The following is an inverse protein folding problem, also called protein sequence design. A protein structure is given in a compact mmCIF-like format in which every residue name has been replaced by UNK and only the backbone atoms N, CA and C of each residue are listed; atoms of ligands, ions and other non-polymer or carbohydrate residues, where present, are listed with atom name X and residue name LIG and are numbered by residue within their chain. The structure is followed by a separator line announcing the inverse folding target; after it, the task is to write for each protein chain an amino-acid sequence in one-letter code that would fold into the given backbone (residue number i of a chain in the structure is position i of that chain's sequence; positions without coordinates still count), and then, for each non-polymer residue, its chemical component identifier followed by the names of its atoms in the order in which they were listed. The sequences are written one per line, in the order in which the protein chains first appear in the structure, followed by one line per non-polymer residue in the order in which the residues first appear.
data_IF_802144019237
#
_entry.id   IF_802144019237
#
_cell.length_a   1.000
_cell.length_b   1.000
_cell.length_c   1.000
_cell.angle_alpha   90.00
_cell.angle_beta   90.00
_cell.angle_gamma   90.00
#
_symmetry.space_group_name_H-M   'P 1'
#
loop_
_entity.id
_entity.type
_entity.pdbx_description
1 polymer ?
#
# COMPACT_ATOMS: atom_id res chain seq x y z
N UNK A 1 -21.16 39.81 78.77
CA UNK A 1 -20.26 38.67 79.39
C UNK A 1 -19.28 38.07 78.79
N UNK A 2 -17.89 38.38 78.11
CA UNK A 2 -16.64 38.04 78.58
C UNK A 2 -16.11 36.49 78.30
N UNK A 3 -15.55 35.72 77.78
CA UNK A 3 -14.14 36.08 77.28
C UNK A 3 -13.92 35.32 76.12
N UNK A 4 -13.19 36.33 75.04
CA UNK A 4 -11.58 36.77 75.24
C UNK A 4 -10.77 35.31 75.33
N UNK A 5 -9.41 35.44 74.51
CA UNK A 5 -8.93 35.24 73.14
C UNK A 5 -7.43 34.97 73.45
N UNK A 6 -6.92 35.03 72.06
CA UNK A 6 -5.20 34.37 71.78
C UNK A 6 -5.51 33.06 71.51
N UNK A 7 -4.86 32.94 70.48
CA UNK A 7 -3.73 32.76 69.71
C UNK A 7 -3.89 32.89 68.38
N UNK A 8 -3.70 33.56 66.76
CA UNK A 8 -2.50 34.40 66.95
C UNK A 8 -1.60 34.28 65.69
N UNK A 9 -1.45 34.48 64.54
CA UNK A 9 -0.80 33.85 63.11
C UNK A 9 -1.70 32.60 62.22
N UNK A 10 -1.14 32.85 61.12
CA UNK A 10 -0.44 33.72 60.25
C UNK A 10 -1.35 33.63 59.01
N UNK A 11 -1.41 34.99 58.26
CA UNK A 11 -1.57 35.63 56.65
C UNK A 11 -0.41 34.77 56.20
N UNK A 12 -0.36 34.21 55.07
CA UNK A 12 0.61 34.34 53.69
C UNK A 12 -0.19 33.75 52.83
N UNK A 13 0.28 34.36 51.62
CA UNK A 13 -0.41 34.82 50.19
C UNK A 13 -0.54 33.03 49.48
N UNK A 14 -1.61 33.22 49.26
CA UNK A 14 -2.05 32.39 47.65
C UNK A 14 -2.91 33.72 46.65
N UNK A 15 -1.87 34.15 45.89
CA UNK A 15 -1.94 34.70 44.46
C UNK A 15 -2.31 33.51 43.66
N UNK A 16 -3.30 33.63 42.82
CA UNK A 16 -3.51 32.68 41.58
C UNK A 16 -2.62 33.62 40.44
N UNK A 17 -1.75 32.52 40.40
CA UNK A 17 -0.38 32.63 38.90
C UNK A 17 -1.06 31.62 37.98
N UNK A 18 -2.26 32.39 37.35
CA UNK A 18 -2.40 31.76 35.89
C UNK A 18 -1.41 32.07 35.42
N UNK A 19 -0.95 31.52 33.75
CA UNK A 19 -0.42 31.53 32.20
C UNK A 19 1.34 31.18 33.18
N UNK A 20 1.09 29.82 32.34
CA UNK A 20 2.82 29.90 31.11
C UNK A 20 2.81 28.27 31.00
N UNK A 21 2.13 27.49 30.07
CA UNK A 21 2.62 25.88 30.14
C UNK A 21 1.93 25.52 28.59
N UNK A 22 1.59 27.11 27.67
CA UNK A 22 1.67 26.70 26.30
C UNK A 22 2.99 27.51 25.65
N UNK A 23 4.28 26.51 26.25
CA UNK A 23 5.07 26.52 25.21
C UNK A 23 6.16 25.21 25.60
N UNK A 24 5.69 24.01 24.58
CA UNK A 24 6.80 23.14 24.50
C UNK A 24 5.87 21.72 23.67
N UNK A 25 5.42 22.08 22.86
CA UNK A 25 4.95 20.55 21.84
C UNK A 25 6.55 20.58 21.30
N UNK A 26 6.89 19.48 22.08
CA UNK A 26 8.04 18.52 21.16
C UNK A 26 7.24 17.88 20.30
N UNK A 27 7.43 17.89 19.30
CA UNK A 27 7.16 16.91 18.04
C UNK A 27 7.75 16.02 18.20
N UNK A 28 7.55 14.45 18.49
CA UNK A 28 7.97 13.13 18.97
C UNK A 28 8.46 12.79 17.33
N UNK A 29 7.87 13.47 16.56
CA UNK A 29 8.02 12.80 14.72
C UNK A 29 9.50 13.44 14.36
N UNK A 30 10.24 14.14 14.36
CA UNK A 30 11.48 14.89 14.27
C UNK A 30 13.08 13.92 14.01
N UNK A 31 13.00 13.16 14.47
CA UNK A 31 14.22 12.60 14.51
C UNK A 31 14.34 11.10 14.76
N UNK A 32 13.70 10.21 13.46
CA UNK A 32 12.90 8.71 13.02
C UNK A 32 13.93 8.99 11.57
N UNK A 33 13.84 9.77 11.03
CA UNK A 33 14.48 9.94 9.19
C UNK A 33 15.96 9.47 9.12
N UNK A 34 17.02 9.76 10.19
CA UNK A 34 18.84 9.01 9.68
C UNK A 34 18.54 7.71 9.62
N UNK A 35 18.05 6.53 10.55
CA UNK A 35 18.27 5.36 10.84
C UNK A 35 17.69 5.00 10.06
N UNK A 36 16.24 5.26 9.47
CA UNK A 36 15.85 4.56 8.59
C UNK A 36 16.34 4.43 6.85
N UNK A 37 16.71 5.83 6.50
CA UNK A 37 17.54 6.23 5.47
C UNK A 37 18.94 5.16 5.25
N UNK A 38 19.94 4.96 6.21
CA UNK A 38 20.82 4.13 6.09
C UNK A 38 20.36 2.56 6.21
N UNK A 39 19.23 2.01 6.72
CA UNK A 39 19.02 0.78 6.75
C UNK A 39 18.43 0.57 5.35
N UNK A 40 17.64 1.50 4.58
CA UNK A 40 17.28 1.13 3.62
C UNK A 40 18.75 1.07 2.04
N UNK A 41 19.58 2.37 2.42
CA UNK A 41 20.65 2.34 1.57
C UNK A 41 21.37 0.89 1.87
N UNK A 42 21.98 0.24 3.28
CA UNK A 42 22.59 -0.81 3.38
C UNK A 42 21.50 -1.64 2.51
N UNK A 43 20.52 -2.06 2.52
CA UNK A 43 19.76 -2.80 1.39
C UNK A 43 19.49 -2.67 0.56
N UNK A 44 20.05 -1.95 -0.58
CA UNK A 44 19.75 -1.65 -1.74
C UNK A 44 21.29 -2.29 -2.30
N UNK A 45 22.81 -1.74 -1.27
CA UNK A 45 23.88 -2.43 -1.91
C UNK A 45 24.33 -4.13 -1.35
N UNK A 46 23.24 -4.23 -0.32
CA UNK A 46 23.60 -5.72 -0.42
C UNK A 46 22.36 -6.55 -1.47
N UNK A 47 21.49 -5.42 -2.10
CA UNK A 47 20.57 -6.20 -3.18
C UNK A 47 21.38 -6.07 -4.42
N UNK A 48 22.02 -5.34 -4.35
CA UNK A 48 23.01 -5.14 -5.71
C UNK A 48 24.08 -6.19 -5.88
N UNK A 49 24.47 -6.20 -4.95
CA UNK A 49 25.44 -7.94 -4.50
C UNK A 49 24.80 -9.43 -4.34
N UNK A 50 23.16 -9.62 -4.84
CA UNK A 50 22.51 -10.14 -4.85
C UNK A 50 22.20 -10.87 -3.19
N UNK A 51 22.53 -10.62 -2.63
CA UNK A 51 22.65 -11.50 -1.22
C UNK A 51 20.82 -11.43 -0.96
N UNK A 52 20.62 -13.07 -0.69
CA UNK A 52 19.56 -13.03 0.03
C UNK A 52 19.22 -13.43 1.39
N UNK A 53 18.48 -13.20 2.23
CA UNK A 53 18.25 -13.41 3.47
C UNK A 53 17.70 -14.53 3.83
N UNK A 54 18.43 -15.18 4.80
CA UNK A 54 17.48 -16.88 5.13
C UNK A 54 16.30 -16.57 6.40
N UNK A 55 14.82 -16.56 5.72
CA UNK A 55 13.91 -16.25 6.63
C UNK A 55 13.22 -17.68 7.02
N UNK A 56 12.57 -17.45 7.74
CA UNK A 56 11.95 -18.30 8.31
C UNK A 56 9.71 -17.85 8.70
N UNK A 57 8.93 -18.38 8.40
CA UNK A 57 7.96 -18.24 8.77
C UNK A 57 7.14 -19.24 10.00
N UNK A 58 6.26 -17.98 10.41
CA UNK A 58 5.85 -18.70 12.21
C UNK A 58 4.44 -18.17 12.03
N UNK A 59 3.23 -19.83 12.35
CA UNK A 59 1.82 -19.22 12.20
C UNK A 59 0.78 -20.16 11.87
N UNK A 60 -0.29 -20.19 11.61
CA UNK A 60 -1.39 -20.78 11.40
C UNK A 60 -0.77 -21.28 10.02
N UNK A 61 -1.55 -22.23 9.22
CA UNK A 61 -0.85 -22.71 7.99
C UNK A 61 -1.45 -22.17 6.90
N UNK A 62 -3.26 -21.57 6.51
CA UNK A 62 -3.30 -20.73 5.46
C UNK A 62 -2.61 -19.47 5.53
N UNK A 63 -2.12 -18.70 6.68
CA UNK A 63 -1.59 -17.44 6.84
C UNK A 63 0.02 -17.93 6.45
N UNK A 64 0.51 -18.73 6.87
CA UNK A 64 1.74 -19.35 5.94
C UNK A 64 1.79 -19.12 4.37
N UNK A 65 0.75 -19.82 4.01
CA UNK A 65 0.32 -20.26 2.60
C UNK A 65 0.43 -18.32 2.13
N UNK A 66 -0.63 -17.84 2.77
CA UNK A 66 -0.64 -16.18 2.06
C UNK A 66 0.54 -15.64 1.91
N UNK A 67 1.24 -15.67 2.92
CA UNK A 67 2.40 -14.62 3.35
C UNK A 67 3.46 -15.28 2.52
N UNK A 68 3.68 -16.84 2.25
CA UNK A 68 4.59 -17.11 1.08
C UNK A 68 4.47 -17.12 0.03
N UNK A 69 3.39 -17.08 -0.22
CA UNK A 69 2.82 -16.85 -1.39
C UNK A 69 3.10 -15.71 -2.04
N UNK A 70 2.62 -14.56 -1.23
CA UNK A 70 2.87 -13.02 -1.31
C UNK A 70 4.86 -12.83 -1.27
N UNK A 71 5.62 -13.57 -0.74
CA UNK A 71 6.49 -13.12 -0.57
C UNK A 71 7.50 -14.02 -2.06
N UNK A 72 7.41 -15.15 -2.21
CA UNK A 72 7.71 -15.89 -3.53
C UNK A 72 7.91 -15.32 -4.73
N UNK A 73 6.65 -14.68 -5.06
CA UNK A 73 6.36 -13.43 -6.15
C UNK A 73 7.76 -12.36 -6.53
N UNK A 74 8.35 -11.94 -5.26
CA UNK A 74 9.14 -10.29 -5.18
C UNK A 74 10.66 -10.59 -6.19
N UNK A 75 10.52 -9.44 -6.74
CA UNK A 75 12.03 -8.92 -6.91
C UNK A 75 12.48 -8.19 -6.32
N UNK A 76 12.15 -7.58 -4.98
CA UNK A 76 12.37 -7.02 -4.53
C UNK A 76 12.59 -6.92 -2.56
N UNK A 77 12.23 -8.20 -2.21
CA UNK A 77 12.22 -8.43 -1.09
C UNK A 77 13.51 -9.92 -1.25
N UNK A 78 15.07 -10.35 -1.63
CA UNK A 78 15.36 -11.25 -1.77
C UNK A 78 15.12 -12.35 -0.40
N UNK A 79 14.45 -12.87 -0.17
CA UNK A 79 14.42 -13.74 0.85
C UNK A 79 14.63 -14.95 0.66
N UNK A 80 14.96 -15.83 0.98
CA UNK A 80 15.39 -17.26 0.62
C UNK A 80 14.24 -17.65 1.85
N UNK A 81 12.92 -18.28 1.60
CA UNK A 81 12.09 -19.07 2.36
C UNK A 81 12.49 -20.39 2.57
N UNK A 82 12.97 -20.68 3.90
CA UNK A 82 13.73 -21.98 4.54
C UNK A 82 12.56 -22.55 4.81
N UNK A 83 11.43 -22.37 5.29
CA UNK A 83 10.58 -23.42 5.65
C UNK A 83 9.62 -22.48 6.45
N UNK A 84 8.84 -23.29 7.50
CA UNK A 84 7.93 -22.59 7.95
C UNK A 84 7.35 -23.29 9.44
N UNK A 85 7.47 -22.90 10.71
CA UNK A 85 7.37 -23.16 12.03
C UNK A 85 5.81 -23.14 12.09
N UNK A 86 5.37 -24.26 12.47
CA UNK A 86 3.64 -23.78 12.64
C UNK A 86 3.23 -24.49 14.26
N UNK A 87 2.20 -23.56 14.49
CA UNK A 87 1.52 -23.53 15.69
C UNK A 87 0.74 -24.47 16.05
N UNK A 88 0.19 -24.98 14.71
CA UNK A 88 -0.81 -26.25 15.09
C UNK A 88 -0.40 -27.44 13.59
N UNK A 89 -0.26 -28.37 13.79
CA UNK A 89 -0.04 -29.52 12.99
C UNK A 89 -1.10 -28.93 11.85
N UNK A 90 -0.56 -28.97 10.50
CA UNK A 90 -0.83 -28.68 9.51
C UNK A 90 -0.67 -29.25 8.26
N UNK A 91 -1.55 -29.65 7.24
CA UNK A 91 -0.92 -30.50 6.07
C UNK A 91 0.20 -29.75 4.63
N UNK A 92 0.74 -30.51 4.10
CA UNK A 92 1.30 -30.39 2.87
C UNK A 92 1.36 -29.23 2.27
N UNK A 93 1.97 -27.88 2.42
CA UNK A 93 1.96 -27.06 1.89
C UNK A 93 2.99 -26.46 0.46
N UNK A 94 3.72 -27.34 0.32
CA UNK A 94 4.80 -27.51 -0.49
C UNK A 94 5.79 -26.61 -0.19
N UNK A 95 5.83 -26.03 0.86
CA UNK A 95 6.74 -25.41 2.24
C UNK A 95 7.26 -26.66 2.72
N UNK A 96 8.56 -26.51 3.01
CA UNK A 96 9.51 -27.29 4.14
C UNK A 96 9.23 -26.85 5.49
N UNK A 97 8.00 -27.94 6.19
CA UNK A 97 7.92 -27.81 7.58
C UNK A 97 9.38 -27.97 8.55
N UNK A 98 9.49 -26.56 9.30
CA UNK A 98 10.53 -26.88 9.97
C UNK A 98 10.50 -27.48 11.55
N UNK A 99 9.35 -27.88 12.11
CA UNK A 99 8.94 -28.08 13.15
C UNK A 99 7.65 -27.16 13.66
N UNK A 100 7.46 -27.38 14.91
CA UNK A 100 6.33 -26.90 15.91
C UNK A 100 7.14 -25.41 17.09
N UNK A 101 6.50 -24.65 17.58
CA UNK A 101 7.13 -23.43 18.19
C UNK A 101 8.02 -23.49 18.72
N UNK A 102 7.90 -24.74 19.60
CA UNK A 102 8.93 -25.49 20.32
C UNK A 102 10.42 -25.28 19.55
N UNK A 103 10.14 -25.94 18.75
CA UNK A 103 11.62 -26.27 18.09
C UNK A 103 12.45 -24.86 17.04
N UNK A 104 11.54 -23.73 17.46
CA UNK A 104 12.38 -22.66 17.33
C UNK A 104 13.87 -22.90 17.51
N UNK A 105 13.99 -22.65 18.85
CA UNK A 105 15.18 -22.52 19.22
C UNK A 105 16.60 -23.54 18.24
N UNK A 106 16.56 -24.73 18.12
CA UNK A 106 16.92 -25.74 17.23
C UNK A 106 17.17 -24.76 15.79
N UNK A 107 16.14 -24.67 15.05
CA UNK A 107 15.82 -24.10 13.81
C UNK A 107 16.75 -23.00 13.36
N UNK A 108 16.76 -21.95 14.30
CA UNK A 108 17.59 -20.77 14.38
C UNK A 108 19.27 -20.99 14.84
N UNK A 109 19.38 -22.09 15.20
CA UNK A 109 20.78 -21.85 15.67
C UNK A 109 21.50 -23.25 14.27
N UNK A 110 20.76 -23.87 14.10
CA UNK A 110 21.00 -25.23 12.81
C UNK A 110 21.15 -24.67 11.32
N UNK A 111 20.19 -23.25 10.95
CA UNK A 111 19.80 -23.21 9.42
C UNK A 111 20.45 -21.79 9.11
N UNK A 112 20.93 -20.99 10.19
CA UNK A 112 21.24 -19.50 10.30
C UNK A 112 20.56 -18.99 9.54
N UNK A 113 19.58 -18.62 10.32
CA UNK A 113 18.14 -18.07 10.08
C UNK A 113 18.69 -16.68 10.28
N UNK A 114 18.35 -15.27 9.97
CA UNK A 114 18.04 -14.52 9.22
C UNK A 114 17.49 -13.22 9.82
N UNK A 115 15.67 -13.74 9.39
CA UNK A 115 15.06 -12.99 9.76
C UNK A 115 13.91 -13.94 9.77
N UNK A 116 12.97 -13.78 10.75
CA UNK A 116 11.30 -14.16 11.17
C UNK A 116 10.48 -13.64 10.96
N UNK A 117 9.11 -14.46 10.47
CA UNK A 117 8.24 -13.69 9.89
C UNK A 117 6.95 -14.26 10.66
N UNK A 118 6.39 -13.68 11.63
CA UNK A 118 5.30 -13.91 11.70
C UNK A 118 3.94 -13.83 10.97
N UNK A 119 3.57 -14.56 10.33
CA UNK A 119 2.75 -14.50 9.43
C UNK A 119 1.19 -14.66 9.96
N UNK A 120 0.60 -14.61 11.35
CA UNK A 120 -0.13 -15.39 11.69
C UNK A 120 -0.98 -13.77 12.39
N UNK A 121 -1.94 -13.27 11.85
CA UNK A 121 -2.67 -11.70 12.59
C UNK A 121 -2.59 -12.02 13.96
N UNK A 122 -3.58 -13.41 14.66
CA UNK A 122 -3.82 -13.76 15.39
C UNK A 122 -2.88 -14.45 16.57
N UNK A 123 -1.53 -14.06 16.50
CA UNK A 123 -0.55 -14.29 16.88
C UNK A 123 -0.68 -14.71 18.63
N UNK A 124 -0.87 -15.72 19.33
CA UNK A 124 -0.62 -15.55 20.73
C UNK A 124 0.30 -14.65 21.39
N UNK A 125 0.29 -12.92 22.01
CA UNK A 125 1.18 -12.28 22.38
C UNK A 125 2.37 -13.01 23.19
N UNK A 126 2.05 -13.53 24.33
CA UNK A 126 2.98 -14.21 25.09
C UNK A 126 3.83 -15.21 24.32
N UNK A 127 3.63 -15.93 23.45
CA UNK A 127 4.30 -16.54 22.60
C UNK A 127 5.32 -15.54 21.71
N UNK A 128 4.49 -14.60 20.98
CA UNK A 128 5.36 -13.33 20.51
C UNK A 128 6.12 -12.69 20.88
N UNK A 129 5.98 -12.08 22.49
CA UNK A 129 8.01 -11.92 23.19
C UNK A 129 8.10 -13.08 23.43
N UNK A 130 8.07 -14.04 23.72
CA UNK A 130 9.25 -15.30 24.01
C UNK A 130 10.10 -15.49 22.26
N UNK A 131 9.06 -15.65 21.18
CA UNK A 131 9.41 -15.44 19.86
C UNK A 131 10.66 -14.55 19.71
N UNK A 132 10.15 -13.23 19.76
CA UNK A 132 11.36 -12.06 20.15
C UNK A 132 12.17 -11.83 20.52
N UNK A 133 11.92 -12.72 21.54
CA UNK A 133 13.47 -12.48 22.62
C UNK A 133 14.11 -13.46 22.26
N UNK A 134 14.21 -14.62 21.87
CA UNK A 134 14.63 -15.70 21.62
C UNK A 134 15.29 -15.43 19.88
N UNK A 135 14.49 -14.58 19.14
CA UNK A 135 15.31 -14.13 17.48
C UNK A 135 16.54 -13.23 18.07
N UNK A 136 15.81 -11.95 19.01
CA UNK A 136 16.92 -10.99 19.10
C UNK A 136 18.32 -11.40 19.75
N UNK A 137 18.24 -12.67 20.76
CA UNK A 137 19.61 -13.24 21.33
C UNK A 137 20.43 -13.71 20.60
N UNK A 138 19.66 -14.19 19.31
CA UNK A 138 21.07 -14.34 18.38
C UNK A 138 20.93 -13.50 16.82
N UNK A 139 20.56 -12.07 17.19
CA UNK A 139 20.65 -11.01 16.17
C UNK A 139 19.91 -11.63 14.85
N UNK A 140 18.70 -12.48 15.07
CA UNK A 140 17.85 -12.50 14.29
C UNK A 140 16.74 -11.27 13.99
N UNK A 141 16.10 -11.19 12.75
CA UNK A 141 15.50 -9.98 12.43
C UNK A 141 13.93 -10.76 12.99
N UNK A 142 12.99 -9.56 13.56
CA UNK A 142 11.54 -10.36 13.61
C UNK A 142 10.64 -9.33 12.92
N UNK A 143 9.48 -9.69 11.79
CA UNK A 143 8.79 -8.88 11.38
C UNK A 143 7.46 -9.47 11.54
N UNK A 144 6.67 -8.82 11.26
CA UNK A 144 4.90 -9.04 11.48
C UNK A 144 4.20 -9.18 9.98
N UNK A 145 3.50 -9.94 9.54
CA UNK A 145 2.56 -9.62 8.51
C UNK A 145 1.38 -9.04 9.29
N UNK A 146 1.37 -7.99 9.17
CA UNK A 146 -0.40 -7.20 10.03
C UNK A 146 -1.14 -7.85 9.55
N UNK A 147 -2.76 -7.60 10.83
CA UNK A 147 -3.91 -7.70 10.24
C UNK A 147 -4.55 -6.10 9.15
N UNK A 148 -5.28 -6.29 8.84
CA UNK A 148 -6.31 -4.98 8.30
C UNK A 148 -6.30 -4.23 9.23
N UNK A 149 -6.93 -4.49 10.74
CA UNK A 149 -7.24 -3.97 11.91
C UNK A 149 -5.60 -3.45 12.39
N UNK A 150 -4.93 -3.66 12.33
CA UNK A 150 -3.73 -3.14 13.19
C UNK A 150 -3.14 -2.17 12.23
N UNK A 151 -3.29 -2.41 10.52
CA UNK A 151 -2.82 -1.39 10.05
C UNK A 151 -3.82 -0.35 10.43
N UNK A 152 -5.01 -0.12 10.35
CA UNK A 152 -6.09 0.95 10.73
C UNK A 152 -5.42 1.79 12.11
N UNK A 153 -5.17 1.01 13.43
CA UNK A 153 -5.03 1.55 14.84
C UNK A 153 -3.46 2.22 14.44
N UNK A 154 -2.43 2.04 13.55
CA UNK A 154 -1.42 2.45 14.20
C UNK A 154 -1.36 4.33 13.49
N UNK A 155 -2.82 4.52 12.82
CA UNK A 155 -2.76 5.96 13.61
C UNK A 155 -4.07 6.70 14.53
N UNK A 156 -4.33 5.63 15.38
CA UNK A 156 -5.42 5.59 16.02
C UNK A 156 -5.66 6.76 17.22
N UNK A 157 -6.08 7.82 17.39
CA UNK A 157 -6.06 8.58 18.38
C UNK A 157 -6.60 7.61 20.00
N UNK A 158 -5.25 7.84 20.90
CA UNK A 158 -6.12 8.10 22.15
C UNK A 158 -7.17 9.05 22.81
N UNK A 159 -8.18 8.32 22.77
CA UNK A 159 -9.74 9.33 23.26
C UNK A 159 -9.40 9.29 24.94
N UNK A 160 -8.99 10.45 25.60
CA UNK A 160 -8.74 10.40 26.58
C UNK A 160 -10.50 10.57 27.48
N UNK A 161 -10.41 10.16 29.14
CA UNK A 161 -11.30 10.60 30.01
C UNK A 161 -12.81 9.42 30.02
N UNK A 162 -12.12 8.35 29.32
CA UNK A 162 -12.66 6.86 29.54
C UNK A 162 -12.24 6.07 30.17
N UNK A 163 -12.82 5.19 31.14
CA UNK A 163 -12.78 4.14 31.92
C UNK A 163 -11.66 3.12 31.13
N UNK A 164 -11.50 2.34 30.02
CA UNK A 164 -10.85 1.73 29.52
C UNK A 164 -10.28 2.91 28.31
N UNK A 165 -8.77 2.50 27.73
CA UNK A 165 -8.41 2.92 26.77
C UNK A 165 -8.84 2.65 25.31
N UNK A 166 -9.70 3.88 24.33
CA UNK A 166 -10.76 3.81 23.62
C UNK A 166 -9.28 4.78 22.36
N UNK A 167 -9.59 4.27 21.42
CA UNK A 167 -8.62 4.52 20.31
C UNK A 167 -9.90 5.28 19.18
N UNK A 168 -9.20 5.99 18.27
CA UNK A 168 -10.56 7.06 17.59
C UNK A 168 -9.82 6.54 16.36
N UNK A 169 -10.73 5.32 15.70
CA UNK A 169 -9.81 5.26 14.01
C UNK A 169 -10.68 6.30 13.30
N UNK A 170 -9.52 6.89 12.95
CA UNK A 170 -10.24 8.41 11.35
C UNK A 170 -10.23 7.11 10.12
N UNK A 171 -11.30 7.18 9.71
CA UNK A 171 -10.66 7.27 7.52
C UNK A 171 -10.00 7.19 7.33
N UNK A 172 -9.55 6.80 6.28
CA UNK A 172 -8.39 6.88 5.61
C UNK A 172 -8.09 7.73 4.47
N UNK A 173 -8.80 8.99 4.98
CA UNK A 173 -8.88 10.33 3.78
C UNK A 173 -7.64 11.34 4.31
N UNK A 174 -6.94 12.10 3.03
CA UNK A 174 -6.27 13.41 3.14
C UNK A 174 -7.26 14.40 3.97
N UNK A 175 -6.89 14.86 4.82
CA UNK A 175 -7.51 16.05 5.45
C UNK A 175 -6.79 17.54 5.65
N UNK A 176 -6.64 18.76 5.74
CA UNK A 176 -6.70 19.72 5.37
C UNK A 176 -5.43 19.95 4.98
N UNK A 177 -4.53 19.76 5.81
CA UNK A 177 -3.41 20.11 5.30
C UNK A 177 -1.94 19.17 4.41
N UNK A 178 -2.00 17.84 4.65
CA UNK A 178 -1.73 16.44 4.31
C UNK A 178 -3.05 17.08 2.52
N UNK A 179 -4.11 17.06 2.43
CA UNK A 179 -4.70 17.30 1.27
C UNK A 179 -3.97 18.50 0.26
N UNK A 180 -3.89 19.25 0.72
CA UNK A 180 -3.58 20.52 -0.12
C UNK A 180 -1.86 20.15 -0.49
N UNK A 181 -0.90 19.43 0.53
CA UNK A 181 0.12 19.02 0.42
C UNK A 181 0.61 18.35 -1.14
N UNK A 182 -0.07 17.19 -0.92
CA UNK A 182 -0.47 15.80 -1.65
C UNK A 182 -0.87 16.57 -3.33
N UNK A 183 -1.89 17.63 -3.17
CA UNK A 183 -2.40 18.01 -4.43
C UNK A 183 -1.33 19.01 -5.38
N UNK A 184 -1.27 20.03 -4.66
CA UNK A 184 0.08 20.59 -4.65
C UNK A 184 1.32 20.02 -5.77
N UNK A 185 1.65 19.00 -4.75
CA UNK A 185 2.90 18.26 -5.53
C UNK A 185 1.84 17.56 -6.89
N UNK A 186 0.98 16.71 -7.01
CA UNK A 186 0.22 16.11 -8.05
C UNK A 186 0.01 17.31 -8.95
N UNK A 187 -0.49 18.32 -8.58
CA UNK A 187 -1.14 19.21 -9.90
C UNK A 187 0.54 19.82 -10.82
N UNK A 188 1.95 20.01 -9.79
CA UNK A 188 2.74 20.25 -10.13
C UNK A 188 3.83 19.51 -10.98
N UNK A 189 3.87 18.15 -10.63
CA UNK A 189 4.51 17.11 -11.01
C UNK A 189 3.97 16.83 -12.39
N UNK A 190 2.05 16.66 -12.64
CA UNK A 190 1.95 16.14 -13.73
C UNK A 190 2.07 17.46 -14.18
N UNK A 191 1.99 18.62 -14.34
CA UNK A 191 2.63 19.67 -15.53
C UNK A 191 3.46 19.68 -16.17
N UNK A 192 4.56 19.14 -15.00
CA UNK A 192 5.92 19.24 -15.89
C UNK A 192 6.00 17.94 -16.69
N UNK A 193 5.50 16.64 -15.78
CA UNK A 193 5.45 15.30 -16.85
C UNK A 193 4.30 15.94 -18.01
N UNK A 194 3.69 16.29 -18.60
CA UNK A 194 2.69 16.60 -19.55
C UNK A 194 3.40 17.05 -20.71
N UNK A 195 4.03 18.49 -20.45
CA UNK A 195 4.84 19.25 -20.88
C UNK A 195 6.14 18.26 -21.35
N UNK A 196 6.73 17.47 -20.75
CA UNK A 196 8.42 16.76 -20.46
C UNK A 196 7.91 15.71 -21.97
N UNK A 197 6.49 15.16 -22.05
CA UNK A 197 6.31 14.05 -22.67
C UNK A 197 4.61 14.77 -23.65
N UNK A 198 4.96 15.72 -23.62
CA UNK A 198 3.87 16.06 -24.62
C UNK A 198 4.32 15.80 -26.11
N UNK A 199 5.44 15.83 -26.67
CA UNK A 199 6.12 14.98 -27.75
C UNK A 199 5.44 13.57 -28.24
N UNK A 200 5.97 12.98 -27.13
CA UNK A 200 5.26 11.75 -27.53
C UNK A 200 3.84 11.53 -27.10
N UNK A 201 3.07 12.28 -26.53
CA UNK A 201 1.70 12.39 -26.62
C UNK A 201 1.34 12.40 -27.89
N UNK A 202 1.76 13.20 -28.77
CA UNK A 202 1.10 13.75 -30.02
C UNK A 202 1.46 12.74 -30.55
N UNK A 203 2.82 12.54 -30.84
CA UNK A 203 3.31 11.02 -31.58
C UNK A 203 2.03 9.84 -31.55
N UNK A 204 1.75 9.88 -30.31
CA UNK A 204 1.09 8.56 -29.97
C UNK A 204 -0.32 9.24 -30.25
N UNK A 205 -1.07 9.77 -30.47
CA UNK A 205 -2.42 10.59 -30.94
C UNK A 205 -1.98 9.96 -32.38
N UNK A 206 -1.55 10.49 -33.34
CA UNK A 206 -1.39 10.22 -34.59
C UNK A 206 -1.35 9.03 -35.12
N UNK A 207 -0.29 7.94 -34.54
CA UNK A 207 -0.55 6.44 -34.81
C UNK A 207 -2.07 6.03 -33.74
N UNK A 208 -2.37 6.47 -33.02
CA UNK A 208 -3.72 6.16 -32.89
C UNK A 208 -4.78 6.09 -34.05
N UNK A 209 -4.98 7.87 -34.39
CA UNK A 209 -5.96 7.90 -35.46
C UNK A 209 -5.24 7.50 -36.80
N UNK A 210 -4.25 7.08 -37.56
CA UNK A 210 -4.29 6.13 -38.39
C UNK A 210 -4.40 4.92 -38.21
N UNK A 211 -4.16 3.93 -37.34
CA UNK A 211 -4.34 2.73 -36.87
C UNK A 211 -5.98 2.32 -37.25
N UNK A 212 -6.99 2.92 -36.59
CA UNK A 212 -8.42 3.18 -36.74
C UNK A 212 -9.83 3.88 -36.84
N UNK A 213 -10.56 4.01 -37.50
CA UNK A 213 -11.44 4.70 -37.19
C UNK A 213 -11.82 5.56 -35.91
N UNK A 214 -12.43 6.67 -35.60
CA UNK A 214 -12.99 7.14 -34.52
C UNK A 214 -12.45 8.44 -33.67
N UNK A 215 -12.45 8.49 -32.23
CA UNK A 215 -11.69 9.32 -31.34
C UNK A 215 -10.22 9.02 -30.56
N UNK A 216 -9.47 9.56 -30.91
CA UNK A 216 -7.80 9.16 -30.01
C UNK A 216 -7.99 8.77 -28.92
N UNK A 217 -8.58 9.34 -28.09
CA UNK A 217 -9.16 9.68 -26.93
C UNK A 217 -9.96 8.47 -26.58
N UNK A 218 -10.08 7.37 -25.56
CA UNK A 218 -11.28 6.82 -25.27
C UNK A 218 -11.35 7.11 -23.74
N UNK A 219 -12.82 6.77 -23.55
CA UNK A 219 -13.20 7.91 -22.26
C UNK A 219 -13.83 6.75 -21.41
N UNK A 220 -12.98 6.19 -20.76
CA UNK A 220 -13.36 5.15 -19.51
C UNK A 220 -14.25 5.74 -18.22
N UNK A 221 -15.26 5.06 -17.93
CA UNK A 221 -15.73 5.98 -16.59
C UNK A 221 -15.66 4.97 -15.47
N UNK A 222 -14.92 5.69 -14.92
CA UNK A 222 -14.79 4.61 -13.48
C UNK A 222 -15.13 5.59 -11.99
N UNK A 223 -15.37 4.85 -11.11
CA UNK A 223 -16.05 5.40 -9.71
C UNK A 223 -14.63 6.29 -9.48
N UNK A 224 -15.16 7.58 -9.15
CA UNK A 224 -13.53 8.45 -8.83
C UNK A 224 -13.97 8.79 -6.80
N UNK A 225 -13.24 10.04 -6.48
CA UNK A 225 -13.81 10.27 -4.86
C UNK A 225 -15.07 10.00 -4.51
N UNK A 226 -15.67 9.38 -3.86
CA UNK A 226 -16.95 9.31 -3.40
C UNK A 226 -17.92 8.29 -4.13
N UNK A 227 -17.01 7.78 -4.65
CA UNK A 227 -17.84 6.60 -5.64
C UNK A 227 -18.30 7.42 -7.25
N UNK A 228 -17.94 8.63 -7.22
CA UNK A 228 -18.63 9.35 -8.22
C UNK A 228 -17.90 9.57 -9.31
N UNK A 229 -18.39 8.55 -10.52
CA UNK A 229 -18.03 8.50 -11.64
C UNK A 229 -17.35 9.62 -12.56
N UNK A 230 -16.23 9.13 -12.94
CA UNK A 230 -15.34 10.16 -13.97
C UNK A 230 -15.20 9.87 -15.22
N UNK A 231 -14.49 10.58 -16.22
CA UNK A 231 -13.90 10.39 -17.27
C UNK A 231 -12.64 9.91 -17.51
N UNK A 232 -12.32 8.44 -17.06
CA UNK A 232 -10.62 7.88 -17.22
C UNK A 232 -10.21 7.91 -18.58
N UNK A 233 -9.62 8.76 -18.70
CA UNK A 233 -8.93 9.40 -19.99
C UNK A 233 -7.71 8.05 -20.37
N UNK A 234 -7.99 7.81 -21.52
CA UNK A 234 -7.17 6.85 -22.23
C UNK A 234 -6.65 6.59 -23.84
N UNK A 235 -5.67 6.59 -24.42
CA UNK A 235 -5.80 6.49 -25.70
C UNK A 235 -6.30 5.23 -26.08
N UNK A 236 -7.07 5.26 -27.06
CA UNK A 236 -7.59 3.95 -27.75
C UNK A 236 -7.08 2.87 -28.17
N UNK A 237 -7.20 1.89 -27.34
CA UNK A 237 -6.21 0.76 -27.54
C UNK A 237 -6.81 -0.75 -28.51
N UNK A 238 -8.54 -0.17 -28.48
CA UNK A 238 -9.33 -1.33 -29.05
C UNK A 238 -10.23 -1.05 -30.53
N UNK A 239 -10.90 -1.29 -31.31
CA UNK A 239 -11.76 -0.91 -32.34
C UNK A 239 -12.92 -0.22 -31.33
N UNK A 240 -13.15 0.54 -32.07
CA UNK A 240 -14.21 1.33 -31.67
C UNK A 240 -15.48 0.89 -31.07
N UNK A 241 -16.30 -0.64 -31.66
CA UNK A 241 -17.28 -1.59 -31.44
C UNK A 241 -16.92 -2.79 -30.01
N UNK A 242 -15.75 -2.20 -29.94
CA UNK A 242 -15.22 -3.25 -28.85
C UNK A 242 -15.73 -3.81 -27.95
N UNK A 243 -17.13 -2.66 -27.05
CA UNK A 243 -17.81 -2.77 -25.95
C UNK A 243 -18.58 -3.72 -25.93
N UNK A 244 -19.28 -3.57 -27.37
CA UNK A 244 -20.36 -4.54 -27.60
C UNK A 244 -19.76 -6.35 -27.36
N UNK A 245 -18.37 -6.53 -27.74
CA UNK A 245 -18.38 -7.68 -27.95
C UNK A 245 -17.80 -7.90 -26.46
N UNK A 246 -17.93 -7.03 -25.21
CA UNK A 246 -17.70 -7.70 -23.63
C UNK A 246 -18.17 -8.48 -23.13
N UNK A 247 -19.45 -8.81 -22.85
CA UNK A 247 -19.87 -9.86 -22.80
C UNK A 247 -20.33 -11.19 -23.20
N UNK A 248 -19.61 -11.14 -24.66
CA UNK A 248 -19.11 -12.38 -25.39
C UNK A 248 -17.63 -13.25 -24.96
N UNK A 249 -17.03 -12.35 -24.44
CA UNK A 249 -15.73 -12.16 -23.65
C UNK A 249 -15.97 -13.07 -22.05
N UNK A 250 -16.61 -12.89 -21.51
CA UNK A 250 -16.64 -12.76 -19.64
C UNK A 250 -16.10 -13.84 -19.74
N UNK A 251 -16.39 -15.42 -20.42
CA UNK A 251 -16.02 -16.59 -20.54
C UNK A 251 -14.33 -16.88 -21.01
N UNK A 252 -13.71 -15.83 -21.49
CA UNK A 252 -12.37 -16.17 -21.49
C UNK A 252 -11.49 -15.16 -20.29
N UNK A 253 -11.98 -14.80 -19.01
CA UNK A 253 -11.19 -13.74 -17.86
C UNK A 253 -10.52 -14.96 -17.46
N UNK A 254 -9.21 -14.18 -17.51
CA UNK A 254 -7.95 -15.31 -16.93
C UNK A 254 -7.72 -14.59 -15.59
N UNK A 255 -8.54 -13.35 -14.74
CA UNK A 255 -8.71 -13.10 -13.86
C UNK A 255 -9.64 -13.44 -12.52
N UNK A 256 -9.10 -13.41 -11.16
CA UNK A 256 -9.76 -13.87 -9.91
C UNK A 256 -10.50 -12.97 -9.80
N UNK A 257 -11.59 -12.77 -8.64
CA UNK A 257 -12.40 -11.77 -7.85
C UNK A 257 -12.74 -10.95 -8.85
N UNK A 258 -13.00 -9.72 -8.87
CA UNK A 258 -13.52 -8.18 -9.44
C UNK A 258 -12.92 -8.02 -11.27
N UNK A 259 -11.87 -8.59 -10.89
CA UNK A 259 -10.84 -8.07 -12.01
C UNK A 259 -11.26 -8.93 -13.31
N UNK A 260 -11.57 -8.09 -14.52
CA UNK A 260 -10.86 -8.50 -15.58
C UNK A 260 -9.53 -8.31 -17.00
N UNK A 261 -9.37 -9.62 -17.22
CA UNK A 261 -7.77 -9.81 -17.72
C UNK A 261 -8.09 -10.71 -19.38
N UNK A 262 -7.45 -10.62 -19.98
CA UNK A 262 -7.80 -11.44 -21.07
C UNK A 262 -6.13 -10.95 -21.96
N UNK A 263 -5.62 -12.03 -21.65
CA UNK A 263 -3.95 -11.85 -22.51
C UNK A 263 -3.72 -11.76 -24.11
N UNK A 264 -4.92 -12.17 -24.52
CA UNK A 264 -5.09 -11.91 -26.40
C UNK A 264 -6.49 -11.69 -26.72
N UNK A 265 -6.44 -10.26 -26.25
CA UNK A 265 -8.06 -10.05 -26.46
C UNK A 265 -8.31 -9.28 -27.90
N UNK A 266 -9.00 -9.90 -28.71
CA UNK A 266 -9.10 -9.66 -29.93
C UNK A 266 -9.98 -8.43 -30.42
N UNK A 267 -9.85 -7.81 -29.29
CA UNK A 267 -10.31 -6.32 -30.23
C UNK A 267 -9.49 -5.23 -29.95
N UNK A 268 -8.33 -5.48 -29.63
CA UNK A 268 -7.39 -4.60 -29.74
C UNK A 268 -6.59 -4.27 -30.88
N UNK A 269 -6.17 -3.41 -31.12
CA UNK A 269 -5.42 -2.91 -32.46
C UNK A 269 -3.89 -3.72 -32.42
N UNK A 270 -3.25 -3.39 -33.76
CA UNK A 270 -2.21 -3.59 -33.71
C UNK A 270 -1.07 -2.83 -32.51
N UNK A 271 -1.34 -1.15 -32.69
CA UNK A 271 -1.08 0.30 -32.21
C UNK A 271 -1.37 -0.25 -30.40
N UNK A 272 -2.65 -0.80 -30.09
CA UNK A 272 -2.84 -0.54 -28.90
C UNK A 272 -2.23 -1.61 -28.25
N UNK A 273 -1.64 -2.82 -28.83
CA UNK A 273 -1.17 -3.68 -28.02
C UNK A 273 0.00 -3.38 -27.70
N UNK A 274 0.72 -2.59 -28.35
CA UNK A 274 1.88 -2.21 -28.16
C UNK A 274 2.05 -0.97 -26.94
N UNK A 275 0.78 0.06 -27.26
CA UNK A 275 0.77 1.38 -26.17
C UNK A 275 0.52 0.71 -24.52
N UNK A 276 -0.56 -0.83 -24.72
CA UNK A 276 -0.98 -1.43 -23.71
C UNK A 276 0.24 -2.26 -22.63
N UNK A 277 1.36 -2.68 -23.24
CA UNK A 277 2.31 -3.52 -23.56
C UNK A 277 3.50 -2.89 -22.79
N UNK A 278 3.47 -1.44 -23.05
CA UNK A 278 4.28 -0.37 -22.16
C UNK A 278 3.55 0.66 -21.50
N UNK A 279 2.09 0.26 -20.87
CA UNK A 279 1.16 1.70 -20.08
C UNK A 279 1.25 3.25 -21.01
N UNK A 280 1.68 2.99 -22.03
CA UNK A 280 1.68 4.44 -22.74
C UNK A 280 0.21 4.82 -22.94
N UNK A 281 -1.05 3.88 -23.26
CA UNK A 281 -2.11 4.33 -23.19
C UNK A 281 -2.99 5.28 -22.17
N UNK A 282 -2.29 5.14 -21.08
CA UNK A 282 -2.49 5.62 -19.57
C UNK A 282 -2.27 6.96 -19.45
N UNK A 283 -0.82 7.71 -20.18
CA UNK A 283 -0.66 9.06 -20.73
C UNK A 283 -1.66 9.89 -20.40
N UNK A 284 -2.50 10.30 -20.64
CA UNK A 284 -3.76 10.74 -21.01
C UNK A 284 -4.39 11.47 -19.20
N UNK A 285 -3.98 10.56 -18.91
CA UNK A 285 -4.81 10.18 -16.98
C UNK A 285 -3.78 11.52 -16.61
N UNK A 286 -2.75 11.95 -17.20
CA UNK A 286 -2.27 13.26 -16.44
C UNK A 286 -3.02 14.67 -16.68
N UNK A 287 -4.02 14.23 -17.58
CA UNK A 287 -5.01 15.24 -17.24
C UNK A 287 -5.75 15.41 -16.12
N UNK A 288 -6.21 13.56 -16.02
CA UNK A 288 -7.65 14.05 -15.42
C UNK A 288 -6.81 14.51 -13.68
N UNK A 289 -5.68 14.52 -13.43
CA UNK A 289 -4.87 14.62 -12.34
C UNK A 289 -4.54 16.29 -11.97
N UNK A 290 -4.41 17.11 -13.65
CA UNK A 290 -4.49 18.69 -13.35
C UNK A 290 -6.40 18.74 -13.09
N UNK A 291 -6.40 18.10 -13.58
CA UNK A 291 -8.43 18.34 -13.45
C UNK A 291 -8.84 18.72 -12.13
N UNK A 292 -7.97 16.91 -11.22
CA UNK A 292 -8.46 16.55 -9.62
C UNK A 292 -9.60 15.83 -10.09
N UNK A 293 -9.14 14.64 -10.84
CA UNK A 293 -10.15 13.75 -10.90
C UNK A 293 -9.68 12.44 -10.04
N UNK A 294 -8.16 12.57 -10.87
CA UNK A 294 -7.36 11.75 -9.96
C UNK A 294 -5.78 12.12 -9.21
N UNK A 295 -5.15 11.39 -9.06
CA UNK A 295 -3.84 11.65 -8.18
C UNK A 295 -2.81 10.99 -8.75
N UNK A 296 -1.36 11.02 -8.83
CA UNK A 296 -0.51 10.51 -9.62
C UNK A 296 -0.16 9.34 -9.06
N UNK A 297 -0.35 9.32 -7.44
CA UNK A 297 -0.19 8.18 -7.25
C UNK A 297 -1.52 8.20 -5.94
N UNK A 298 -2.33 6.94 -5.95
CA UNK A 298 -3.28 6.58 -4.75
C UNK A 298 -3.74 4.99 -5.42
N UNK A 299 -4.89 4.60 -4.58
CA UNK A 299 -5.42 3.49 -5.43
C UNK A 299 -6.57 3.46 -6.45
N UNK A 300 -5.79 2.40 -7.40
CA UNK A 300 -6.05 2.23 -9.08
C UNK A 300 -7.76 2.29 -8.76
N UNK A 301 -8.10 3.23 -9.89
CA UNK A 301 -10.06 3.35 -10.21
C UNK A 301 -9.84 1.65 -10.81
N UNK A 302 -10.73 1.23 -10.33
CA UNK A 302 -11.83 -0.15 -11.27
C UNK A 302 -12.61 0.40 -12.22
N UNK A 303 -12.96 -0.20 -13.46
CA UNK A 303 -13.87 -0.07 -13.97
C UNK A 303 -15.34 -0.21 -13.10
N UNK A 304 -16.18 0.62 -13.97
CA UNK A 304 -17.16 0.56 -13.27
C UNK A 304 -18.36 -1.12 -12.79
N UNK A 305 -18.29 -1.71 -13.53
CA UNK A 305 -18.26 -3.56 -13.29
C UNK A 305 -17.65 -3.84 -11.77
N UNK A 306 -16.53 -3.80 -12.31
CA UNK A 306 -15.71 -4.29 -11.42
C UNK A 306 -16.01 -4.14 -9.88
N UNK A 307 -16.45 -2.51 -9.90
CA UNK A 307 -16.58 -1.76 -8.70
C UNK A 307 -18.08 -1.89 -8.05
N UNK A 308 -19.07 -2.49 -9.24
CA UNK A 308 -19.94 -3.07 -8.77
C UNK A 308 -19.80 -4.28 -8.11
N UNK A 309 -18.73 -4.80 -8.15
CA UNK A 309 -19.00 -6.37 -7.19
C UNK A 309 -18.07 -6.33 -6.26
N UNK A 310 -17.57 -4.92 -5.42
CA UNK A 310 -16.80 -4.40 -4.53
C UNK A 310 -17.59 -4.84 -3.00
N UNK A 311 -16.79 -5.80 -2.11
CA UNK A 311 -17.40 -5.56 -0.51
C UNK A 311 -17.35 -4.21 -0.16
N UNK A 312 -18.70 -3.89 0.76
CA UNK A 312 -18.72 -2.58 1.46
C UNK A 312 -17.07 -1.98 2.16
N UNK A 313 -16.22 -2.91 2.68
CA UNK A 313 -15.10 -2.43 3.02
C UNK A 313 -14.60 -2.14 2.21
N UNK A 314 -13.87 -2.92 0.70
CA UNK A 314 -13.24 -2.38 -0.24
C UNK A 314 -13.81 -0.95 -0.66
N UNK A 315 -15.23 -0.98 -0.73
CA UNK A 315 -15.35 0.32 -1.55
C UNK A 315 -14.44 1.67 -0.69
N UNK A 316 -13.98 1.76 0.63
CA UNK A 316 -13.47 2.74 1.57
C UNK A 316 -11.90 3.31 1.15
N UNK A 317 -11.59 2.37 -0.15
CA UNK A 317 -10.50 2.98 -0.60
C UNK A 317 -10.97 4.14 -1.60
N UNK A 318 -11.88 4.32 -1.98
CA UNK A 318 -12.53 5.30 -2.93
C UNK A 318 -12.85 6.72 -2.30
N UNK A 319 -12.55 6.80 -0.47
CA UNK A 319 -12.09 8.21 0.16
C UNK A 319 -11.92 9.16 -0.36
N UNK A 320 -10.77 8.24 -1.48
CA UNK A 320 -9.94 9.50 -1.48
C UNK A 320 -9.50 9.43 -3.05
N UNK A 321 -9.12 10.29 -4.06
CA UNK A 321 -8.58 10.98 -5.08
C UNK A 321 -7.16 9.22 -5.69
N UNK A 322 -8.41 8.61 -6.57
CA UNK A 322 -7.47 7.35 -7.60
C UNK A 322 -6.30 7.78 -8.35
N UNK A 323 -5.51 6.74 -8.12
CA UNK A 323 -4.30 6.98 -8.55
C UNK A 323 -4.26 6.48 -9.83
N UNK A 324 -2.51 7.50 -10.47
CA UNK A 324 -3.01 6.61 -11.84
C UNK A 324 -1.53 5.50 -11.29
N UNK A 325 -0.98 5.55 -10.67
CA UNK A 325 0.02 4.49 -10.23
C UNK A 325 -0.19 4.15 -8.89
N UNK A 326 -0.09 3.12 -8.17
CA UNK A 326 -0.15 2.78 -6.56
C UNK A 326 0.78 2.13 -6.11
N UNK A 327 0.92 1.88 -4.56
CA UNK A 327 1.50 0.46 -3.93
C UNK A 327 1.88 -0.52 -4.30
N UNK A 328 0.55 -1.24 -4.33
CA UNK A 328 0.69 -2.65 -5.09
C UNK A 328 1.25 -2.91 -6.28
N UNK A 329 0.52 -1.70 -7.53
CA UNK A 329 1.10 -1.61 -8.83
C UNK A 329 2.60 -2.07 -8.99
N UNK A 330 3.71 -1.32 -7.98
CA UNK A 330 4.68 -1.25 -7.90
C UNK A 330 5.56 -2.62 -6.65
N UNK A 331 4.54 -3.00 -6.14
CA UNK A 331 4.84 -4.18 -4.97
C UNK A 331 5.26 -5.38 -6.07
N UNK A 332 4.91 -5.24 -7.18
CA UNK A 332 5.30 -6.36 -7.95
C UNK A 332 4.81 -8.03 -7.76
N UNK A 333 3.61 -7.71 -7.36
CA UNK A 333 2.73 -9.33 -6.98
C UNK A 333 1.54 -9.57 -7.86
N UNK A 334 2.09 -10.83 -9.09
CA UNK A 334 1.63 -11.05 -9.96
C UNK A 334 -0.03 -11.35 -9.36
N UNK A 335 0.14 -12.00 -8.58
CA UNK A 335 -1.28 -12.94 -8.38
C UNK A 335 -1.56 -12.76 -6.21
N UNK A 336 -1.57 -11.94 -6.45
CA UNK A 336 -2.38 -11.00 -5.66
C UNK A 336 -3.93 -11.60 -5.65
N UNK A 337 -4.52 -11.78 -4.45
CA UNK A 337 -6.12 -11.98 -3.99
C UNK A 337 -6.29 -10.93 -3.86
N UNK A 338 -7.41 -9.77 -4.66
CA UNK A 338 -8.14 -8.88 -4.22
C UNK A 338 -7.99 -8.13 -2.66
N UNK A 339 -8.45 -8.73 -2.28
CA UNK A 339 -8.28 -8.15 -0.40
C UNK A 339 -6.93 -8.12 -0.21
N UNK A 340 -5.71 -8.51 -0.48
CA UNK A 340 -4.49 -8.13 -0.60
C UNK A 340 -4.35 -6.52 -1.14
N UNK A 341 -4.73 -6.57 -1.83
CA UNK A 341 -4.57 -5.40 -3.08
C UNK A 341 -5.18 -4.30 -2.30
N UNK A 342 -6.18 -4.46 -1.94
CA UNK A 342 -6.95 -3.28 -0.75
C UNK A 342 -5.93 -3.02 0.31
N UNK A 343 -6.00 -4.25 1.05
CA UNK A 343 -4.68 -3.93 2.47
C UNK A 343 -3.54 -2.99 2.10
N UNK A 344 -2.58 -3.18 0.94
CA UNK A 344 -1.97 -2.13 -0.05
C UNK A 344 -2.23 -0.72 -0.21
N UNK A 345 -3.44 -0.66 -0.44
CA UNK A 345 -4.33 0.45 -0.38
C UNK A 345 -4.17 1.68 0.78
N UNK A 346 -4.83 0.81 1.79
CA UNK A 346 -4.77 0.84 3.21
C UNK A 346 -3.72 1.29 3.73
N UNK A 347 -2.45 0.33 3.91
CA UNK A 347 -1.01 0.82 3.91
C UNK A 347 -0.79 1.59 3.58
N UNK A 348 -0.39 2.31 2.00
CA UNK A 348 -0.63 3.39 1.35
C UNK A 348 -1.05 4.35 1.82
N UNK A 349 -1.93 4.54 2.65
CA UNK A 349 -3.03 5.84 2.61
C UNK A 349 -2.14 6.26 3.98
N UNK A 350 -2.25 5.14 5.18
CA UNK A 350 -2.22 5.05 6.15
C UNK A 350 -0.50 5.84 6.57
N UNK A 351 0.42 5.39 5.38
CA UNK A 351 1.79 5.97 5.91
C UNK A 351 2.26 6.93 4.39
N UNK A 352 1.08 7.40 4.04
CA UNK A 352 1.15 8.67 2.81
C UNK A 352 2.01 9.47 3.86
N UNK A 353 3.16 10.08 2.72
CA UNK A 353 4.58 11.08 2.18
C UNK A 353 4.83 11.50 1.37
N UNK A 354 5.24 12.20 0.78
CA UNK A 354 6.01 12.52 -0.37
C UNK A 354 6.70 11.55 -0.80
N UNK A 355 7.86 11.15 0.80
CA UNK A 355 8.69 10.54 0.27
C UNK A 355 8.34 9.38 -0.41
N UNK A 356 7.30 9.12 0.11
CA UNK A 356 6.61 7.73 -0.62
C UNK A 356 6.20 7.90 -1.60
N UNK A 357 5.01 8.50 -2.23
CA UNK A 357 4.63 9.09 -3.52
C UNK A 357 6.04 8.81 -4.75
N UNK A 358 7.03 9.67 -3.97
CA UNK A 358 8.11 9.63 -5.09
C UNK A 358 8.85 8.11 -5.19
N UNK A 359 8.80 7.76 -4.18
CA UNK A 359 9.57 5.82 -3.96
C UNK A 359 8.16 5.32 -4.78
N UNK A 360 7.02 5.23 -4.90
CA UNK A 360 6.24 4.51 -5.87
C UNK A 360 6.63 4.95 -7.63
N UNK A 361 6.04 6.44 -7.57
CA UNK A 361 6.47 7.23 -9.03
C UNK A 361 8.07 6.37 -9.68
N UNK A 362 9.16 6.56 -8.76
CA UNK A 362 10.21 5.64 -9.26
C UNK A 362 10.54 4.65 -9.49
N UNK A 363 9.25 3.34 -8.79
CA UNK A 363 9.79 1.93 -9.21
C UNK A 363 8.36 1.98 -9.86
N UNK A 364 7.55 2.69 -10.88
CA UNK A 364 6.34 2.83 -11.85
C UNK A 364 7.58 2.61 -13.11
N UNK A 365 8.17 3.50 -13.14
CA UNK A 365 9.35 3.25 -14.64
C UNK A 365 9.69 2.03 -14.88
N UNK A 366 10.79 1.18 -13.58
CA UNK A 366 10.87 -0.52 -14.22
C UNK A 366 10.02 -1.28 -14.60
N UNK A 367 8.77 -1.02 -13.38
CA UNK A 367 7.78 -2.15 -13.50
C UNK A 367 6.92 -2.11 -15.13
N UNK A 368 6.63 -0.65 -15.81
CA UNK A 368 6.42 -0.48 -16.76
C UNK A 368 7.28 -0.68 -17.84
N UNK A 369 8.74 -0.87 -17.50
CA UNK A 369 9.56 -1.07 -18.69
C UNK A 369 9.79 -2.66 -18.45
N UNK A 370 9.28 -3.28 -17.99
CA UNK A 370 9.64 -4.93 -17.35
C UNK A 370 8.17 -5.08 -17.48
N UNK A 371 7.21 -4.94 -17.90
CA UNK A 371 6.44 -5.32 -18.17
C UNK A 371 5.59 -6.35 -17.49
N UNK A 372 5.46 -5.65 -16.00
CA UNK A 372 4.75 -6.01 -15.00
C UNK A 372 3.47 -5.78 -14.62
N UNK A 373 2.67 -6.92 -14.99
CA UNK A 373 1.04 -6.28 -14.86
C UNK A 373 0.53 -5.62 -16.34
N UNK A 374 1.31 -5.83 -17.63
CA UNK A 374 0.57 -5.57 -18.84
C UNK A 374 0.04 -6.79 -19.59
N UNK A 375 -1.16 -7.17 -19.83
CA UNK A 375 -1.51 -8.02 -20.77
C UNK A 375 -2.49 -7.70 -21.54
#
# INVERSE_FOLDING_TARGET
AQLEQRHGGARDELRPVHQDLHRRRRDPHRHAAPVALVHQLDGLLLRAAGYRRRAVLVGTGSHIEAVAHALADEVHAPVDMLGFISLTPRPDNGLRSLGVIEDLGEVLDTHRVQEVIIADPDFPPERAVELVDQCHRRAVTVRIAPSTMEILVHRAEFVPGASVPLFELRPPVFDGFDYLVKRSFDVVASLFLVILVSPLLAAIAVAVAVSSRGPVLYRSRRPGIGGESFACLKFRTMRSDADQAQADLESLNEASGALFKIRHDPRMTRVGRLLRRFSLDELPQLFNVVLGQMSLVGPRPLPQRDFDMLEDWHKKRYLVLPGITGLWQVSGRSELDFDDLVRLDFLYLERWSIGLDLTILIKTVPAVIARRGAF
#
